data_IF_409928594358
#
_entry.id   IF_409928594358
#
_cell.length_a   1.000
_cell.length_b   1.000
_cell.length_c   1.000
_cell.angle_alpha   90.00
_cell.angle_beta   90.00
_cell.angle_gamma   90.00
#
_symmetry.space_group_name_H-M   'P 1'
#
loop_
_entity.id
_entity.type
_entity.pdbx_description
1 polymer ?
#
# COMPACT_ATOMS: atom_id res chain seq x y z
N UNK A 1 4.28 -2.92 -5.04
CA UNK A 1 5.65 -1.78 -4.42
C UNK A 1 6.25 -0.66 -6.23
N UNK A 2 6.34 0.24 -5.69
CA UNK A 2 6.68 1.61 -7.06
C UNK A 2 5.30 1.85 -7.27
N UNK A 3 4.33 1.86 -7.01
CA UNK A 3 2.87 2.79 -7.64
C UNK A 3 3.09 3.96 -6.83
N UNK A 4 2.16 4.97 -7.70
CA UNK A 4 2.16 5.81 -7.12
C UNK A 4 0.58 6.13 -8.19
N UNK A 5 -0.05 7.82 -7.30
CA UNK A 5 -1.14 8.26 -7.49
C UNK A 5 -1.89 7.78 -8.82
N UNK A 6 -0.97 8.33 -9.46
CA UNK A 6 -1.61 8.55 -11.08
C UNK A 6 -1.81 7.67 -12.12
N UNK A 7 -1.28 5.96 -11.85
CA UNK A 7 -1.88 5.07 -11.80
C UNK A 7 -3.30 4.56 -11.92
N UNK A 8 -3.88 5.57 -10.87
CA UNK A 8 -5.28 5.30 -10.39
C UNK A 8 -6.41 6.24 -11.34
N UNK A 9 -6.11 7.28 -12.03
CA UNK A 9 -6.17 8.72 -12.46
C UNK A 9 -7.57 7.91 -13.30
N UNK A 10 -7.25 6.97 -14.51
CA UNK A 10 -9.16 6.48 -14.79
C UNK A 10 -10.13 6.29 -14.32
N UNK A 11 -9.08 5.52 -12.75
CA UNK A 11 -10.18 5.24 -11.55
C UNK A 11 -11.05 6.10 -11.24
N UNK A 12 -10.33 6.77 -10.61
CA UNK A 12 -10.75 8.34 -10.05
C UNK A 12 -11.03 9.40 -11.06
N UNK A 13 -11.13 9.31 -12.04
CA UNK A 13 -12.41 9.91 -12.80
C UNK A 13 -13.86 9.39 -13.33
N UNK A 14 -13.56 7.88 -13.23
CA UNK A 14 -14.65 7.52 -13.55
C UNK A 14 -15.66 7.51 -12.18
N UNK A 15 -14.87 7.49 -10.64
CA UNK A 15 -15.78 7.71 -9.43
C UNK A 15 -16.06 9.42 -9.25
N UNK A 16 -15.29 10.20 -9.83
CA UNK A 16 -15.94 11.54 -9.55
C UNK A 16 -16.93 11.58 -10.70
N UNK A 17 -16.77 11.03 -12.07
CA UNK A 17 -18.10 11.24 -12.77
C UNK A 17 -19.83 10.36 -12.02
N UNK A 18 -19.15 9.67 -11.11
CA UNK A 18 -20.29 8.88 -9.98
C UNK A 18 -20.55 9.73 -9.04
N UNK A 19 -20.05 11.00 -8.93
CA UNK A 19 -20.32 11.88 -7.50
C UNK A 19 -19.68 11.99 -6.85
N UNK A 20 -18.05 11.36 -6.37
CA UNK A 20 -17.41 11.13 -5.49
C UNK A 20 -16.59 12.10 -5.41
N UNK A 21 -16.28 12.00 -4.43
CA UNK A 21 -14.76 13.23 -3.76
C UNK A 21 -13.97 12.14 -3.69
N UNK A 22 -12.92 12.57 -4.46
CA UNK A 22 -11.58 11.26 -5.15
C UNK A 22 -10.36 11.81 -4.12
N UNK A 23 -9.51 11.12 -3.41
CA UNK A 23 -8.12 11.59 -3.17
C UNK A 23 -7.11 10.19 -3.17
N UNK A 24 -6.41 10.66 -3.74
CA UNK A 24 -5.53 9.36 -4.39
C UNK A 24 -4.01 9.96 -3.31
N UNK A 25 -3.63 9.29 -2.73
CA UNK A 25 -2.45 10.37 -1.72
C UNK A 25 -1.43 9.46 -2.46
N UNK A 26 -0.31 9.85 -2.61
CA UNK A 26 1.19 9.12 -2.99
C UNK A 26 1.71 8.51 -1.71
N UNK A 27 1.80 7.36 -1.20
CA UNK A 27 2.63 7.29 0.45
C UNK A 27 3.58 7.70 0.62
N UNK A 28 4.05 7.12 1.92
CA UNK A 28 5.52 7.55 1.90
C UNK A 28 5.84 6.57 1.07
N UNK A 29 7.42 7.44 0.52
CA UNK A 29 8.71 6.91 -0.42
C UNK A 29 7.81 6.48 -1.48
N UNK A 30 7.00 6.73 -1.99
CA UNK A 30 6.42 6.90 -3.33
C UNK A 30 6.15 7.99 -4.19
N UNK A 31 5.89 7.53 -5.42
CA UNK A 31 5.57 8.72 -5.98
C UNK A 31 6.02 10.52 -5.66
N UNK A 32 5.07 11.27 -5.99
CA UNK A 32 5.73 12.80 -5.36
C UNK A 32 5.95 12.54 -3.83
N UNK A 33 5.33 11.84 -2.78
CA UNK A 33 5.92 11.73 -1.73
C UNK A 33 7.37 11.19 -1.17
N UNK A 34 7.98 11.17 -2.17
CA UNK A 34 9.36 10.11 -2.29
C UNK A 34 10.46 11.77 -2.02
N UNK A 35 10.63 11.65 -1.52
CA UNK A 35 12.01 12.94 -0.87
C UNK A 35 13.10 12.90 -1.72
N UNK A 36 14.04 13.99 -2.56
CA UNK A 36 14.64 13.75 -3.66
C UNK A 36 16.19 12.98 -3.15
N UNK A 37 16.88 12.78 -1.98
CA UNK A 37 17.77 12.04 -1.24
C UNK A 37 17.20 10.51 -0.91
N UNK A 38 15.87 10.05 -1.13
CA UNK A 38 15.63 8.93 -0.25
C UNK A 38 15.47 7.87 -1.88
N UNK A 39 15.64 6.58 -1.36
CA UNK A 39 15.59 5.48 -2.10
C UNK A 39 14.08 5.41 -2.63
N UNK A 40 13.59 4.77 -3.69
CA UNK A 40 12.22 4.56 -3.38
C UNK A 40 11.84 3.53 -2.90
N UNK A 41 10.31 3.48 -2.74
CA UNK A 41 10.03 2.75 -1.28
C UNK A 41 10.21 2.06 0.06
N UNK A 42 11.48 3.37 0.30
CA UNK A 42 12.01 3.94 1.72
C UNK A 42 10.84 4.27 2.53
N UNK A 43 10.16 4.18 2.99
CA UNK A 43 8.91 4.56 4.12
C UNK A 43 9.43 5.62 5.50
N UNK A 44 10.92 5.77 5.43
CA UNK A 44 11.58 5.70 6.83
C UNK A 44 11.32 5.13 8.48
N UNK A 45 11.85 5.50 9.13
CA UNK A 45 12.19 5.33 10.80
C UNK A 45 10.10 4.86 11.02
N UNK A 46 10.46 3.32 11.26
CA UNK A 46 8.34 3.04 11.81
C UNK A 46 7.37 3.27 9.92
N UNK A 47 7.72 3.60 9.28
CA UNK A 47 7.23 3.84 7.99
C UNK A 47 5.86 3.39 7.93
N UNK A 48 5.82 2.10 8.24
CA UNK A 48 4.22 1.53 8.47
C UNK A 48 3.01 2.30 9.22
N UNK A 49 3.65 2.52 10.50
CA UNK A 49 2.82 2.97 11.42
C UNK A 49 2.59 4.60 11.23
N UNK A 50 3.37 5.23 10.36
CA UNK A 50 3.49 6.74 10.26
C UNK A 50 2.46 6.64 9.05
N UNK A 51 2.71 5.36 8.22
CA UNK A 51 1.60 5.90 6.64
C UNK A 51 0.43 5.39 7.60
N UNK A 52 -0.19 4.68 8.63
CA UNK A 52 -1.44 4.49 9.03
C UNK A 52 -1.91 6.03 9.83
N UNK A 53 -0.88 6.95 10.47
CA UNK A 53 -1.04 7.90 10.89
C UNK A 53 -1.44 9.03 9.87
N UNK A 54 -0.43 8.74 8.99
CA UNK A 54 -0.93 9.78 7.29
C UNK A 54 -2.54 9.60 6.74
N UNK A 55 -2.54 8.06 6.68
CA UNK A 55 -4.11 7.58 6.18
C UNK A 55 -5.24 8.19 7.23
N UNK A 56 -5.03 8.33 8.61
CA UNK A 56 -6.13 8.34 9.49
C UNK A 56 -6.32 10.51 9.42
N UNK A 57 -5.15 11.00 9.22
CA UNK A 57 -5.08 12.15 9.27
C UNK A 57 -5.90 12.67 7.75
N UNK A 58 -5.44 12.04 6.48
CA UNK A 58 -6.28 12.46 5.32
C UNK A 58 -7.72 11.84 5.52
N UNK A 59 -8.46 11.00 6.55
CA UNK A 59 -9.58 10.21 6.61
C UNK A 59 -10.31 11.33 7.17
N UNK A 60 -9.71 12.10 8.40
CA UNK A 60 -10.25 13.16 9.31
C UNK A 60 -10.29 14.29 8.61
N UNK A 61 -9.52 14.69 7.38
CA UNK A 61 -9.39 16.47 7.11
C UNK A 61 -10.52 16.09 6.10
N UNK A 62 -10.96 15.09 5.18
CA UNK A 62 -11.66 15.16 4.04
C UNK A 62 -13.19 14.78 5.10
N UNK A 63 -13.34 13.88 6.21
CA UNK A 63 -14.82 14.18 6.93
C UNK A 63 -14.98 15.14 7.39
N UNK A 64 -14.41 16.21 7.57
CA UNK A 64 -14.53 17.72 8.33
C UNK A 64 -14.92 18.32 7.45
N UNK A 65 -13.98 18.53 6.19
CA UNK A 65 -14.65 18.98 4.43
C UNK A 65 -15.53 18.97 4.51
N UNK A 66 -16.02 17.58 3.87
CA UNK A 66 -17.10 16.83 3.53
C UNK A 66 -18.65 16.58 4.32
N UNK A 67 -18.09 16.57 5.44
CA UNK A 67 -19.90 16.17 6.93
C UNK A 67 -19.86 15.12 6.08
N UNK A 68 -18.92 14.36 5.35
CA UNK A 68 -19.15 12.94 5.04
C UNK A 68 -18.17 11.59 5.25
N UNK A 69 -18.76 10.36 5.59
CA UNK A 69 -18.12 9.04 6.18
C UNK A 69 -17.25 8.96 4.65
N UNK A 70 -15.64 8.45 5.06
CA UNK A 70 -14.84 8.13 4.38
C UNK A 70 -15.25 6.75 3.48
N UNK A 71 -14.42 6.41 2.58
CA UNK A 71 -14.67 4.87 1.48
C UNK A 71 -12.82 4.90 1.57
N UNK A 72 -12.55 3.72 2.24
CA UNK A 72 -11.45 3.47 2.23
C UNK A 72 -11.21 2.49 1.18
N UNK A 73 -10.38 2.62 0.05
CA UNK A 73 -9.78 1.93 -1.20
C UNK A 73 -8.39 1.08 -1.27
N UNK A 74 -8.10 -0.01 -1.16
CA UNK A 74 -6.30 -0.58 -1.05
C UNK A 74 -6.15 -1.48 -2.14
N UNK A 75 -5.37 -1.15 -2.90
CA UNK A 75 -4.43 -2.38 -3.67
C UNK A 75 -3.33 -2.66 -3.34
N UNK A 76 -3.24 -3.99 -3.28
CA UNK A 76 -1.71 -4.97 -2.96
C UNK A 76 -1.53 -4.70 -1.35
N UNK A 77 -0.29 -3.70 -1.33
CA UNK A 77 0.41 -3.45 -0.48
C UNK A 77 -0.75 -2.45 0.50
N UNK A 78 -1.18 -1.35 -0.35
CA UNK A 78 -2.55 -0.58 0.14
C UNK A 78 -3.50 -1.74 0.59
N UNK A 79 -4.17 -2.64 0.04
CA UNK A 79 -4.86 -3.43 0.86
C UNK A 79 -4.25 -3.81 2.52
N UNK A 80 -3.26 -4.29 2.40
CA UNK A 80 -2.71 -4.65 3.83
C UNK A 80 -2.60 -3.50 4.89
N UNK A 81 -1.98 -2.50 4.64
CA UNK A 81 -2.61 -0.82 5.26
C UNK A 81 -4.47 -1.08 5.50
N UNK A 82 -5.32 -0.98 5.02
CA UNK A 82 -6.42 -0.45 4.85
C UNK A 82 -6.95 -1.62 5.87
N UNK A 83 -6.80 -2.77 5.29
CA UNK A 83 -6.66 -3.97 6.86
C UNK A 83 -6.58 -3.65 8.00
N UNK A 84 -5.06 -3.08 8.11
CA UNK A 84 -4.79 -2.75 9.65
C UNK A 84 -5.22 -1.36 10.09
N UNK A 85 -5.11 -0.60 9.16
CA UNK A 85 -6.48 0.55 9.31
C UNK A 85 -7.73 0.21 9.83
N UNK A 86 -8.98 -0.81 9.46
CA UNK A 86 -9.66 -0.79 10.24
C UNK A 86 -9.98 -1.42 11.45
N UNK A 87 -9.02 -2.43 11.57
CA UNK A 87 -8.74 -2.56 12.93
C UNK A 87 -8.48 -1.75 14.68
N UNK A 88 -8.15 -0.42 14.08
CA UNK A 88 -7.92 0.40 15.07
C UNK A 88 -8.45 1.60 14.71
N UNK A 89 -8.67 1.89 13.37
CA UNK A 89 -9.88 3.07 13.37
C UNK A 89 -11.12 2.87 12.32
N UNK A 90 -11.81 2.02 12.25
CA UNK A 90 -12.81 1.55 11.03
C UNK A 90 -13.85 1.81 11.75
N UNK A 91 -14.47 2.38 12.67
CA UNK A 91 -15.42 3.05 12.79
C UNK A 91 -16.08 4.17 12.40
N UNK A 92 -14.63 4.80 11.88
CA UNK A 92 -15.06 5.93 11.04
C UNK A 92 -14.98 6.12 9.54
N UNK A 93 -14.86 4.73 9.01
CA UNK A 93 -15.23 4.77 7.43
C UNK A 93 -16.78 4.39 7.54
N UNK A 94 -17.42 4.68 6.22
CA UNK A 94 -18.09 4.16 5.75
C UNK A 94 -18.27 2.76 5.16
N UNK A 95 -16.73 2.54 4.23
CA UNK A 95 -17.21 1.29 3.60
C UNK A 95 -15.56 0.82 3.61
N UNK A 96 -14.96 -0.34 2.73
CA UNK A 96 -13.65 -0.36 2.29
C UNK A 96 -13.81 -1.44 1.11
N UNK A 97 -12.91 -1.34 0.75
CA UNK A 97 -12.90 -1.83 -0.54
C UNK A 97 -11.10 -2.73 -0.75
N UNK A 98 -11.09 -3.60 -1.03
CA UNK A 98 -10.02 -4.03 -1.03
C UNK A 98 -9.76 -4.88 -2.17
N UNK A 99 -8.07 -4.82 -3.30
CA UNK A 99 -8.03 -5.57 -3.98
C UNK A 99 -6.55 -5.84 -4.14
N UNK A 100 -6.45 -7.43 -4.43
CA UNK A 100 -5.17 -7.89 -4.90
C UNK A 100 -4.74 -8.01 -2.98
N UNK A 101 -5.73 -8.16 -1.97
CA UNK A 101 -5.03 -8.05 -0.88
C UNK A 101 -4.43 -9.83 -0.69
N UNK A 102 -3.57 -10.06 0.06
CA UNK A 102 -3.05 -11.10 0.69
C UNK A 102 -4.39 -12.20 1.52
N UNK A 103 -4.76 -12.76 1.44
CA UNK A 103 -5.75 -13.86 2.12
C UNK A 103 -4.45 -14.28 3.37
N UNK A 104 -5.53 -15.52 4.09
CA UNK A 104 -4.44 -16.20 5.27
C UNK A 104 -3.48 -16.66 4.81
N UNK A 105 -2.38 -15.91 5.11
CA UNK A 105 -0.59 -16.09 5.10
C UNK A 105 -0.85 -17.91 5.86
N UNK A 106 -0.21 -18.92 5.64
CA UNK A 106 0.13 -20.08 6.05
C UNK A 106 1.24 -19.56 6.86
N UNK A 107 1.23 -20.19 8.05
CA UNK A 107 1.73 -19.58 9.34
C UNK A 107 3.75 -20.30 8.97
N UNK A 108 3.53 -21.22 8.53
CA UNK A 108 5.05 -21.51 8.74
C UNK A 108 5.94 -20.81 7.49
N UNK A 109 5.80 -20.63 6.65
CA UNK A 109 6.30 -19.53 5.62
C UNK A 109 6.35 -18.25 6.47
N UNK A 110 5.14 -17.98 6.96
CA UNK A 110 4.93 -16.08 7.49
C UNK A 110 6.36 -16.30 8.58
N UNK A 111 6.29 -17.36 9.19
CA UNK A 111 7.30 -17.28 10.58
C UNK A 111 8.57 -17.25 9.83
N UNK A 112 9.02 -18.46 8.37
CA UNK A 112 10.43 -18.32 7.82
C UNK A 112 10.79 -16.74 7.31
N UNK A 113 9.72 -16.18 6.70
CA UNK A 113 9.75 -14.40 5.86
C UNK A 113 10.46 -13.84 7.04
N UNK A 114 9.07 -14.03 8.16
CA UNK A 114 9.76 -13.12 9.33
C UNK A 114 11.55 -13.14 9.80
N UNK A 115 11.39 -14.14 9.87
CA UNK A 115 13.01 -14.38 10.66
C UNK A 115 14.34 -14.04 9.48
N UNK A 116 13.72 -14.59 8.01
CA UNK A 116 14.72 -13.65 7.45
C UNK A 116 14.95 -12.15 7.02
N UNK A 117 13.74 -11.46 7.20
CA UNK A 117 13.51 -10.20 7.40
C UNK A 117 14.14 -9.84 8.35
N UNK A 118 13.96 -10.32 9.47
CA UNK A 118 14.91 -9.57 11.24
C UNK A 118 16.02 -9.81 10.84
N UNK A 119 16.32 -11.22 10.25
CA UNK A 119 18.26 -11.10 9.84
C UNK A 119 18.62 -10.38 9.23
N UNK A 120 17.81 -9.71 7.91
CA UNK A 120 18.71 -9.05 6.85
C UNK A 120 18.51 -7.59 7.71
N UNK A 121 17.43 -7.23 8.67
CA UNK A 121 17.66 -5.90 9.31
C UNK A 121 18.49 -5.72 10.51
N UNK A 122 18.55 -6.74 10.69
CA UNK A 122 19.98 -6.31 11.63
C UNK A 122 21.46 -6.48 11.46
N UNK A 123 21.79 -7.16 9.99
CA UNK A 123 22.94 -6.94 9.13
C UNK A 123 22.67 -5.79 8.10
N UNK A 124 22.29 -5.28 7.95
CA UNK A 124 21.22 -4.49 6.99
C UNK A 124 20.87 -3.20 7.52
N UNK A 125 21.36 -1.92 7.35
CA UNK A 125 20.84 -0.93 7.48
C UNK A 125 18.83 -1.09 7.43
N UNK A 126 18.28 -0.37 8.52
CA UNK A 126 16.44 -0.68 7.93
C UNK A 126 16.07 0.25 6.86
N UNK A 127 16.84 1.18 6.21
CA UNK A 127 16.85 1.33 4.76
C UNK A 127 17.51 0.98 3.54
N UNK A 128 18.30 -0.15 4.03
CA UNK A 128 18.70 -0.97 2.65
C UNK A 128 17.84 -1.75 2.40
N UNK A 129 17.49 -2.27 1.06
CA UNK A 129 16.64 -3.58 0.22
C UNK A 129 17.23 -4.38 1.09
N UNK A 130 16.45 -4.98 1.20
CA UNK A 130 16.42 -6.91 1.57
C UNK A 130 16.61 -7.51 0.11
N UNK A 131 18.06 -7.72 -0.33
CA UNK A 131 18.45 -8.08 -1.50
C UNK A 131 17.92 -9.78 -1.78
N UNK A 132 17.48 -10.37 -0.83
CA UNK A 132 16.20 -12.14 -0.45
C UNK A 132 15.39 -12.27 -0.73
N UNK A 133 14.57 -10.16 -0.33
CA UNK A 133 12.86 -10.17 -0.35
C UNK A 133 12.80 -9.86 -1.33
N UNK A 134 13.37 -8.51 -1.97
CA UNK A 134 13.21 -7.96 -3.52
C UNK A 134 13.28 -8.77 -4.14
N UNK A 135 13.56 -9.80 -4.89
CA UNK A 135 14.05 -10.67 -5.78
C UNK A 135 13.13 -11.70 -5.96
N UNK A 136 12.44 -12.11 -4.81
CA UNK A 136 11.51 -13.42 -4.61
C UNK A 136 10.03 -12.36 -4.90
N UNK A 137 9.95 -10.90 -3.99
CA UNK A 137 8.79 -10.36 -4.25
C UNK A 137 8.55 -9.75 -5.90
N UNK A 138 9.42 -9.25 -6.31
CA UNK A 138 9.70 -8.97 -7.73
C UNK A 138 9.43 -10.18 -9.02
N UNK A 139 10.22 -11.13 -8.35
CA UNK A 139 9.82 -12.49 -9.81
C UNK A 139 8.50 -13.23 -9.62
N UNK A 140 7.78 -13.15 -8.05
CA UNK A 140 6.73 -13.27 -8.38
C UNK A 140 5.71 -12.21 -8.41
N UNK A 141 5.74 -10.99 -9.07
CA UNK A 141 4.81 -9.95 -9.71
C UNK A 141 5.24 -10.31 -11.25
N UNK A 142 6.36 -10.44 -11.24
CA UNK A 142 6.61 -10.67 -12.88
C UNK A 142 6.33 -11.66 -13.99
N UNK A 143 6.24 -12.94 -12.94
CA UNK A 143 5.09 -14.25 -13.52
C UNK A 143 4.10 -14.08 -13.67
N UNK A 144 2.97 -13.05 -13.09
CA UNK A 144 2.02 -13.09 -13.03
C UNK A 144 1.50 -12.05 -14.01
N UNK A 145 2.56 -11.14 -14.42
CA UNK A 145 2.19 -10.25 -15.55
C UNK A 145 2.43 -11.03 -16.87
N UNK A 146 3.54 -11.69 -16.97
CA UNK A 146 3.88 -12.69 -18.00
C UNK A 146 2.91 -13.80 -18.59
N UNK A 147 1.89 -14.30 -17.53
CA UNK A 147 0.62 -14.75 -17.69
C UNK A 147 -0.35 -14.11 -18.65
N UNK A 148 -0.47 -12.82 -18.36
CA UNK A 148 -2.11 -12.06 -18.89
C UNK A 148 -1.22 -11.34 -20.25
N UNK A 149 -0.07 -11.38 -20.55
CA UNK A 149 0.89 -11.55 -22.05
C UNK A 149 0.31 -12.30 -23.23
N UNK A 150 0.36 -13.88 -22.37
CA UNK A 150 0.16 -14.99 -23.21
C UNK A 150 -1.08 -15.50 -23.48
N UNK A 151 -2.41 -14.56 -22.99
CA UNK A 151 -3.64 -14.94 -22.82
C UNK A 151 -4.32 -14.14 -23.84
N UNK A 152 -4.24 -13.23 -24.98
CA UNK A 152 -4.64 -12.12 -25.52
C UNK A 152 -4.38 -12.65 -26.83
N UNK A 153 -4.01 -14.31 -27.83
CA UNK A 153 -4.07 -14.41 -28.67
C UNK A 153 -5.71 -15.32 -28.70
#
# INVERSE_FOLDING_TARGET
MGEHSERYGELAHALTEAQFNVYSPDLRGHGKSLPSLIEPGDMGHNGWQETLEDLAFLEHWMTEQYDRPAILCGHSMGAMLAQEYIYTRGQRLHALVLSGSTGVFPRLPALLLSSLARFDSWRLSPATPSPLLSRRVLSMNNRNFERQEDGDE
#
